data_IF_373826954035
#
_entry.id   IF_373826954035
#
_cell.length_a   1.000
_cell.length_b   1.000
_cell.length_c   1.000
_cell.angle_alpha   90.00
_cell.angle_beta   90.00
_cell.angle_gamma   90.00
#
_symmetry.space_group_name_H-M   'P 1'
#
loop_
_entity.id
_entity.type
_entity.pdbx_description
1 polymer ?
#
# COMPACT_ATOMS: atom_id res chain seq x y z
N UNK A 1 -21.56 -126.96 0.79
CA UNK A 1 -22.34 -125.35 0.27
C UNK A 1 -22.11 -124.16 1.49
N UNK A 2 -21.72 -124.30 2.61
CA UNK A 2 -21.25 -123.35 3.69
C UNK A 2 -20.08 -122.38 3.58
N UNK A 3 -18.85 -123.12 3.47
CA UNK A 3 -17.35 -122.24 3.24
C UNK A 3 -17.30 -121.04 2.41
N UNK A 4 -18.14 -121.52 0.75
CA UNK A 4 -17.68 -120.25 -0.18
C UNK A 4 -18.73 -118.90 0.59
N UNK A 5 -19.80 -118.95 1.05
CA UNK A 5 -20.77 -117.59 1.53
C UNK A 5 -20.01 -116.81 3.04
N UNK A 6 -18.66 -117.79 3.78
CA UNK A 6 -17.83 -116.57 4.77
C UNK A 6 -17.24 -116.02 3.80
N UNK A 7 -16.45 -116.41 2.84
CA UNK A 7 -15.45 -115.91 2.10
C UNK A 7 -16.00 -114.31 1.37
N UNK A 8 -16.82 -114.79 1.20
CA UNK A 8 -17.77 -113.47 -0.03
C UNK A 8 -17.95 -112.16 1.30
N UNK A 9 -18.53 -112.78 2.79
CA UNK A 9 -18.84 -111.38 3.26
C UNK A 9 -17.63 -110.88 4.16
N UNK A 10 -16.53 -111.59 4.15
CA UNK A 10 -15.73 -110.70 4.69
C UNK A 10 -14.80 -110.20 3.80
N UNK A 11 -14.61 -110.51 2.67
CA UNK A 11 -14.02 -109.97 1.08
C UNK A 11 -14.82 -108.21 1.18
N UNK A 12 -16.20 -108.48 1.13
CA UNK A 12 -16.93 -107.31 1.01
C UNK A 12 -16.83 -106.45 2.17
N UNK A 13 -17.28 -106.62 3.22
CA UNK A 13 -16.69 -105.76 4.37
C UNK A 13 -15.33 -105.14 3.96
N UNK A 14 -14.26 -106.08 3.93
CA UNK A 14 -12.79 -105.47 4.10
C UNK A 14 -13.13 -104.17 2.29
N UNK A 15 -13.39 -104.84 1.28
CA UNK A 15 -13.64 -103.74 0.30
C UNK A 15 -14.92 -102.25 0.35
N UNK A 16 -15.45 -102.55 1.61
CA UNK A 16 -16.32 -101.58 1.90
C UNK A 16 -15.46 -100.66 2.95
N UNK A 17 -15.01 -101.16 3.63
CA UNK A 17 -14.35 -100.02 4.95
C UNK A 17 -13.06 -99.91 4.61
N UNK A 18 -12.21 -100.62 3.61
CA UNK A 18 -10.83 -99.54 2.86
C UNK A 18 -11.50 -98.53 2.33
N UNK A 19 -12.44 -98.36 1.42
CA UNK A 19 -12.21 -97.45 0.72
C UNK A 19 -13.06 -96.25 1.61
N UNK A 20 -13.56 -96.44 2.32
CA UNK A 20 -13.82 -95.55 3.59
C UNK A 20 -13.05 -95.17 4.63
N UNK A 21 -12.21 -95.77 4.58
CA UNK A 21 -11.26 -95.53 5.31
C UNK A 21 -10.30 -94.59 5.22
N UNK A 22 -9.54 -94.65 3.63
CA UNK A 22 -9.16 -93.92 2.47
C UNK A 22 -9.54 -92.52 2.20
N UNK A 23 -10.99 -92.53 2.06
CA UNK A 23 -11.97 -91.33 2.15
C UNK A 23 -11.60 -90.45 3.16
N UNK A 24 -12.03 -91.33 3.95
CA UNK A 24 -11.47 -90.37 5.68
C UNK A 24 -9.97 -89.60 5.73
N UNK A 25 -9.07 -90.46 5.46
CA UNK A 25 -7.70 -90.00 5.52
C UNK A 25 -7.52 -88.83 4.58
N UNK A 26 -8.13 -89.05 3.66
CA UNK A 26 -7.71 -87.69 2.61
C UNK A 26 -8.79 -86.96 2.57
N UNK A 27 -9.72 -86.75 3.43
CA UNK A 27 -10.75 -85.54 3.80
C UNK A 27 -9.87 -84.89 4.84
N UNK A 28 -9.45 -85.81 5.74
CA UNK A 28 -8.28 -84.88 6.79
C UNK A 28 -7.32 -84.51 6.32
N UNK A 29 -6.35 -85.27 5.03
CA UNK A 29 -5.28 -84.42 5.25
C UNK A 29 -6.23 -83.14 4.41
N UNK A 30 -7.14 -83.36 3.57
CA UNK A 30 -7.37 -82.09 2.65
C UNK A 30 -7.58 -80.95 3.75
N UNK A 31 -8.71 -81.04 4.86
CA UNK A 31 -8.98 -80.45 5.44
C UNK A 31 -7.72 -79.31 6.80
N UNK A 32 -7.01 -80.47 6.89
CA UNK A 32 -5.39 -80.41 7.28
C UNK A 32 -5.18 -79.09 6.91
N UNK A 33 -4.47 -79.16 5.14
CA UNK A 33 -4.23 -78.16 4.24
C UNK A 33 -4.33 -76.60 3.92
N UNK A 34 -6.13 -77.03 3.85
CA UNK A 34 -7.00 -76.31 3.73
C UNK A 34 -6.78 -74.92 5.01
N UNK A 35 -6.57 -75.81 6.12
CA UNK A 35 -6.23 -74.94 7.44
C UNK A 35 -5.73 -74.04 7.27
N UNK A 36 -4.39 -74.95 6.34
CA UNK A 36 -3.07 -74.30 7.02
C UNK A 36 -2.95 -72.99 5.96
N UNK A 37 -3.62 -73.02 5.07
CA UNK A 37 -3.88 -71.98 3.98
C UNK A 37 -4.30 -70.74 4.49
N UNK A 38 -5.65 -71.16 5.13
CA UNK A 38 -6.22 -69.95 5.88
C UNK A 38 -5.46 -69.40 6.69
N UNK A 39 -4.28 -69.85 7.60
CA UNK A 39 -4.04 -69.55 8.23
C UNK A 39 -2.72 -68.28 7.98
N UNK A 40 -2.36 -68.86 6.75
CA UNK A 40 -1.05 -68.15 6.08
C UNK A 40 -1.66 -66.49 5.66
N UNK A 41 -3.21 -67.07 5.27
CA UNK A 41 -3.95 -66.06 4.56
C UNK A 41 -4.84 -65.39 5.69
N UNK A 42 -4.64 -65.50 6.82
CA UNK A 42 -4.97 -64.31 8.07
C UNK A 42 -3.53 -63.77 8.20
N UNK A 43 -2.55 -64.72 8.45
CA UNK A 43 -1.22 -63.89 8.16
C UNK A 43 -0.90 -62.92 6.81
N UNK A 44 -1.43 -63.02 5.83
CA UNK A 44 -1.28 -62.09 4.68
C UNK A 44 -2.07 -60.69 5.06
N UNK A 45 -3.41 -60.95 5.31
CA UNK A 45 -4.22 -60.04 5.79
C UNK A 45 -3.91 -58.89 7.37
N UNK A 46 -3.23 -59.29 7.76
CA UNK A 46 -1.81 -58.99 9.17
C UNK A 46 -1.14 -58.37 9.09
N UNK A 47 -0.44 -58.73 7.46
CA UNK A 47 0.58 -58.12 6.96
C UNK A 47 0.23 -56.71 6.13
N UNK A 48 -1.06 -57.04 5.56
CA UNK A 48 -1.91 -55.84 4.83
C UNK A 48 -2.65 -56.26 3.46
N UNK A 49 -2.37 -57.20 3.05
CA UNK A 49 -3.49 -57.64 2.00
C UNK A 49 -4.92 -57.85 2.53
N UNK A 50 -5.96 -56.98 1.27
CA UNK A 50 -7.18 -56.98 1.72
C UNK A 50 -7.84 -58.25 1.76
N UNK A 51 -8.86 -58.59 2.46
CA UNK A 51 -9.84 -59.94 2.24
C UNK A 51 -10.73 -59.82 0.78
N UNK A 52 -10.59 -59.08 0.46
CA UNK A 52 -11.48 -59.01 -1.18
C UNK A 52 -10.21 -59.05 -2.40
N UNK A 53 -8.91 -58.80 -2.00
CA UNK A 53 -7.85 -59.40 -2.54
C UNK A 53 -6.98 -61.31 -2.64
N UNK A 54 -8.18 -61.59 -1.82
CA UNK A 54 -7.96 -63.56 -1.22
C UNK A 54 -8.90 -63.61 -1.35
N UNK A 55 -10.38 -62.85 -1.62
CA UNK A 55 -11.49 -63.82 -2.01
C UNK A 55 -11.64 -64.72 -2.97
N UNK A 56 -11.11 -64.76 -4.18
CA UNK A 56 -10.74 -65.41 -5.60
C UNK A 56 -10.37 -66.86 -4.30
N UNK A 57 -9.13 -66.63 -4.09
CA UNK A 57 -8.59 -67.87 -3.58
C UNK A 57 -9.40 -68.66 -2.24
N UNK A 58 -10.10 -67.99 -1.54
CA UNK A 58 -11.09 -68.90 -0.49
C UNK A 58 -12.47 -69.10 -1.35
N UNK A 59 -12.64 -68.55 -2.57
CA UNK A 59 -13.80 -68.99 -3.44
C UNK A 59 -13.22 -70.03 -3.95
N UNK A 60 -12.18 -70.29 -4.93
CA UNK A 60 -11.68 -71.08 -5.27
C UNK A 60 -11.73 -72.73 -3.86
N UNK A 61 -11.06 -72.50 -2.84
CA UNK A 61 -10.55 -73.56 -1.78
C UNK A 61 -12.20 -74.28 -1.50
N UNK A 62 -13.24 -73.04 -0.99
CA UNK A 62 -14.75 -73.76 -0.55
C UNK A 62 -15.18 -73.70 -2.02
N UNK A 63 -15.31 -73.75 -3.20
CA UNK A 63 -15.75 -74.61 -4.32
C UNK A 63 -15.10 -75.86 -3.38
N UNK A 64 -13.69 -76.18 -4.24
CA UNK A 64 -12.93 -77.54 -4.49
C UNK A 64 -13.92 -78.28 -2.82
N UNK A 65 -13.69 -78.15 -1.87
CA UNK A 65 -13.98 -78.04 -0.42
C UNK A 65 -15.90 -78.84 -0.44
N UNK A 66 -16.58 -78.09 -0.86
CA UNK A 66 -18.25 -78.37 -1.27
C UNK A 66 -18.16 -79.65 -2.10
N UNK A 67 -17.20 -79.67 -3.66
CA UNK A 67 -17.47 -80.52 -4.42
C UNK A 67 -17.13 -81.88 -3.69
N UNK A 68 -16.17 -81.68 -2.95
CA UNK A 68 -15.50 -83.29 -2.27
C UNK A 68 -16.65 -83.53 -1.50
N UNK A 69 -16.97 -82.75 -0.64
CA UNK A 69 -18.23 -83.52 0.52
C UNK A 69 -19.89 -84.05 -0.32
N UNK A 70 -20.07 -83.09 -1.50
CA UNK A 70 -21.30 -83.53 -2.29
C UNK A 70 -21.21 -84.98 -2.57
N UNK A 71 -19.63 -85.66 -3.02
CA UNK A 71 -19.68 -86.87 -3.93
C UNK A 71 -18.81 -87.69 -2.65
N UNK A 72 -19.23 -88.14 -2.04
CA UNK A 72 -18.87 -88.80 -0.94
C UNK A 72 -18.79 -90.31 -1.22
N UNK A 73 -19.75 -90.85 -2.69
CA UNK A 73 -19.16 -92.78 -2.64
C UNK A 73 -18.11 -92.48 -4.28
N UNK A 74 -18.45 -91.47 -4.75
CA UNK A 74 -17.84 -91.61 -6.29
C UNK A 74 -16.47 -90.98 -6.48
N UNK A 75 -16.27 -89.75 -5.45
CA UNK A 75 -15.17 -88.94 -6.12
C UNK A 75 -13.60 -89.88 -5.36
N UNK A 76 -13.54 -91.09 -4.98
CA UNK A 76 -12.52 -91.72 -4.66
C UNK A 76 -12.09 -92.34 -5.99
N UNK A 77 -13.39 -92.31 -6.92
CA UNK A 77 -12.68 -93.18 -8.30
C UNK A 77 -12.63 -92.25 -9.93
N UNK A 78 -13.76 -91.43 -9.45
CA UNK A 78 -13.50 -89.83 -10.45
C UNK A 78 -12.35 -89.22 -10.17
N UNK A 79 -11.53 -89.45 -11.09
CA UNK A 79 -10.25 -88.23 -11.20
C UNK A 79 -10.48 -87.30 -11.03
N UNK A 80 -11.03 -86.58 -9.63
CA UNK A 80 -11.31 -85.60 -8.85
C UNK A 80 -9.86 -84.77 -8.88
N UNK A 81 -8.63 -85.53 -9.55
CA UNK A 81 -7.02 -84.32 -8.97
C UNK A 81 -6.91 -84.04 -10.15
N UNK A 82 -7.50 -83.97 -11.45
CA UNK A 82 -7.18 -83.70 -12.30
C UNK A 82 -6.57 -81.58 -12.61
N UNK A 83 -7.27 -81.57 -11.22
CA UNK A 83 -7.07 -80.13 -10.89
C UNK A 83 -6.61 -80.30 -9.75
N UNK A 84 -5.59 -79.57 -9.40
CA UNK A 84 -4.87 -79.12 -8.09
C UNK A 84 -5.63 -77.95 -7.43
N UNK A 85 -6.35 -78.15 -6.50
CA UNK A 85 -7.73 -76.95 -5.77
C UNK A 85 -6.54 -76.42 -4.94
N UNK A 86 -5.51 -76.86 -4.40
CA UNK A 86 -4.62 -75.92 -3.79
C UNK A 86 -3.84 -75.50 -4.31
N UNK A 87 -3.21 -75.55 -5.67
CA UNK A 87 -2.28 -74.91 -6.48
C UNK A 87 -3.03 -73.79 -7.27
N UNK A 88 -4.48 -73.96 -7.51
CA UNK A 88 -5.06 -72.86 -7.87
C UNK A 88 -5.32 -71.61 -6.96
N UNK A 89 -5.65 -72.48 -5.62
CA UNK A 89 -5.90 -71.09 -4.71
C UNK A 89 -4.80 -70.17 -4.23
N UNK A 90 -3.50 -70.99 -3.70
CA UNK A 90 -2.14 -70.67 -3.93
C UNK A 90 -1.76 -69.24 -4.42
N UNK A 91 -1.66 -70.17 -6.40
CA UNK A 91 -1.97 -68.77 -7.84
C UNK A 91 -2.90 -67.97 -7.35
N UNK A 92 -3.56 -68.15 -6.58
CA UNK A 92 -4.64 -66.70 -7.10
C UNK A 92 -4.41 -65.92 -5.67
N UNK A 93 -3.91 -66.59 -4.44
CA UNK A 93 -3.42 -65.84 -3.35
C UNK A 93 -1.87 -65.11 -3.75
N UNK A 94 -1.21 -65.70 -4.59
CA UNK A 94 -0.10 -64.73 -4.92
C UNK A 94 -0.31 -63.77 -5.71
N UNK A 95 -1.74 -63.76 -6.85
CA UNK A 95 -1.71 -62.79 -7.47
C UNK A 95 -2.40 -61.77 -6.49
N UNK A 96 -3.31 -61.89 -5.66
CA UNK A 96 -3.52 -60.64 -4.50
C UNK A 96 -2.89 -60.37 -3.56
N UNK A 97 -1.86 -61.01 -3.63
CA UNK A 97 -0.30 -60.42 -2.90
C UNK A 97 0.51 -59.62 -3.71
N UNK A 98 0.73 -59.81 -5.00
CA UNK A 98 1.58 -59.24 -5.73
C UNK A 98 0.54 -57.63 -6.02
N UNK A 99 -0.95 -57.97 -6.71
CA UNK A 99 -1.66 -56.60 -6.50
C UNK A 99 -1.27 -55.62 -4.93
N UNK A 100 -2.05 -56.35 -3.93
CA UNK A 100 -1.79 -55.30 -2.23
C UNK A 100 -0.07 -54.96 -2.74
N UNK A 101 0.68 -55.84 -2.88
CA UNK A 101 2.12 -54.60 -3.27
C UNK A 101 2.57 -53.85 -4.38
N UNK A 102 1.86 -54.24 -5.22
CA UNK A 102 1.34 -53.12 -6.42
C UNK A 102 0.95 -51.75 -5.96
N UNK A 103 -0.55 -51.72 -5.45
CA UNK A 103 -0.87 -50.83 -5.10
C UNK A 103 -0.37 -50.32 -3.92
N UNK A 104 -0.05 -50.57 -2.97
CA UNK A 104 0.77 -50.04 -1.69
C UNK A 104 1.96 -49.10 -2.27
N UNK A 105 2.51 -49.83 -3.50
CA UNK A 105 3.54 -49.05 -4.35
C UNK A 105 3.78 -48.02 -4.46
N UNK A 106 1.96 -47.97 -5.50
CA UNK A 106 1.35 -47.03 -5.85
C UNK A 106 0.82 -45.79 -5.18
N UNK A 107 0.50 -46.26 -3.78
CA UNK A 107 -0.04 -44.97 -3.50
C UNK A 107 0.91 -44.18 -2.68
N UNK A 108 1.94 -45.02 -2.24
CA UNK A 108 3.25 -44.42 -1.03
C UNK A 108 3.84 -43.53 -2.32
N UNK A 109 4.11 -44.08 -4.02
CA UNK A 109 4.72 -42.82 -4.86
C UNK A 109 3.54 -42.01 -4.74
N UNK A 110 2.59 -42.20 -4.89
CA UNK A 110 1.56 -40.70 -4.93
C UNK A 110 1.49 -39.93 -3.90
N UNK A 111 1.47 -40.59 -2.89
CA UNK A 111 1.54 -39.62 -1.58
C UNK A 111 3.41 -38.64 -1.36
N UNK A 112 4.41 -39.16 -1.89
CA UNK A 112 5.50 -38.64 -2.05
C UNK A 112 5.27 -37.60 -3.32
N UNK A 113 4.29 -37.92 -4.06
CA UNK A 113 4.27 -36.47 -5.17
C UNK A 113 3.96 -35.86 -4.46
N UNK A 114 2.52 -36.15 -3.70
CA UNK A 114 1.60 -35.02 -3.07
C UNK A 114 2.47 -34.18 -2.44
N UNK A 115 3.39 -34.74 -1.20
CA UNK A 115 4.02 -34.02 -0.38
C UNK A 115 5.03 -33.10 -0.88
N UNK A 116 5.82 -33.47 -2.29
CA UNK A 116 6.37 -32.17 -3.17
C UNK A 116 5.38 -31.52 -3.70
N UNK A 117 4.08 -31.59 -3.69
CA UNK A 117 3.75 -30.25 -3.91
C UNK A 117 2.87 -29.28 -2.87
N UNK A 118 2.75 -30.04 -2.21
CA UNK A 118 2.32 -29.40 -0.78
C UNK A 118 3.21 -28.44 -0.08
N UNK A 119 4.50 -29.06 -0.08
CA UNK A 119 5.53 -28.64 1.04
C UNK A 119 6.29 -27.44 0.82
N UNK A 120 5.81 -27.15 -0.42
CA UNK A 120 6.43 -25.65 -1.06
C UNK A 120 8.38 -25.40 -1.24
N UNK A 121 8.51 -24.26 -1.29
CA UNK A 121 9.77 -24.04 -1.54
C UNK A 121 11.40 -24.72 -0.68
N UNK A 122 10.62 -24.46 0.52
CA UNK A 122 11.86 -25.04 1.69
C UNK A 122 11.47 -26.37 2.61
N UNK A 123 10.88 -26.99 1.67
CA UNK A 123 9.84 -28.36 2.05
C UNK A 123 11.49 -29.50 2.14
N UNK A 124 12.29 -29.52 3.49
CA UNK A 124 13.37 -30.38 3.66
C UNK A 124 12.61 -32.34 3.82
N UNK A 125 13.67 -32.92 3.31
CA UNK A 125 13.45 -34.27 3.53
C UNK A 125 12.82 -35.30 2.16
N UNK A 126 12.67 -34.50 0.98
CA UNK A 126 11.91 -35.42 -0.35
C UNK A 126 12.68 -35.96 -0.33
N UNK A 127 14.16 -35.78 -0.66
CA UNK A 127 15.76 -36.80 -0.42
C UNK A 127 15.62 -38.23 0.03
N UNK A 128 15.05 -38.24 1.45
CA UNK A 128 15.24 -38.72 2.38
C UNK A 128 13.88 -39.76 2.22
N UNK A 129 12.59 -39.28 2.39
CA UNK A 129 11.76 -39.80 2.09
C UNK A 129 11.64 -40.80 0.10
N UNK A 130 12.18 -40.26 -0.55
CA UNK A 130 12.54 -40.97 -1.98
C UNK A 130 13.86 -42.54 -1.42
N UNK A 131 14.47 -42.38 -0.79
CA UNK A 131 15.34 -42.99 -0.59
C UNK A 131 14.73 -44.45 0.49
N UNK A 132 13.66 -43.71 1.38
CA UNK A 132 12.90 -44.83 1.93
C UNK A 132 12.27 -45.44 1.22
N UNK A 133 11.68 -44.64 0.03
CA UNK A 133 10.35 -45.51 -0.66
C UNK A 133 11.41 -46.22 -1.28
N UNK A 134 12.94 -46.46 -1.69
CA UNK A 134 13.81 -47.13 -2.49
C UNK A 134 13.69 -48.29 -2.09
N UNK A 135 14.30 -48.16 -0.72
CA UNK A 135 14.46 -49.04 0.09
C UNK A 135 13.47 -50.15 0.55
N UNK A 136 11.99 -49.67 0.23
CA UNK A 136 10.69 -50.69 0.59
C UNK A 136 10.82 -51.92 -0.40
N UNK A 137 10.85 -53.05 0.52
CA UNK A 137 10.90 -53.98 -0.45
C UNK A 137 9.11 -55.03 -0.23
N UNK A 138 8.53 -54.74 1.00
CA UNK A 138 7.50 -55.61 1.51
C UNK A 138 6.27 -54.84 1.83
N UNK A 139 5.06 -55.58 1.54
CA UNK A 139 4.27 -54.94 1.55
C UNK A 139 3.88 -53.87 2.73
N UNK A 140 4.10 -54.54 4.29
CA UNK A 140 3.77 -53.48 5.43
C UNK A 140 4.78 -52.36 5.12
N UNK A 141 5.69 -52.08 4.69
CA UNK A 141 7.20 -50.90 4.48
C UNK A 141 6.59 -50.15 3.29
N UNK A 142 5.74 -50.46 2.63
CA UNK A 142 5.14 -49.32 1.72
C UNK A 142 3.77 -48.85 2.51
N UNK A 143 3.07 -49.79 2.96
CA UNK A 143 1.69 -49.39 3.53
C UNK A 143 1.81 -48.10 4.57
N UNK A 144 2.74 -48.49 5.81
CA UNK A 144 3.24 -47.97 6.73
C UNK A 144 4.09 -46.14 6.14
N UNK A 145 4.57 -46.50 4.99
CA UNK A 145 5.23 -45.07 4.66
C UNK A 145 4.11 -44.52 4.11
N UNK A 146 3.15 -44.46 2.87
CA UNK A 146 1.34 -44.50 2.28
C UNK A 146 0.86 -43.72 3.68
N UNK A 147 0.71 -44.40 4.83
CA UNK A 147 -0.02 -43.75 5.73
C UNK A 147 0.84 -42.41 6.16
N UNK A 148 1.89 -42.43 6.63
CA UNK A 148 2.89 -41.82 7.52
C UNK A 148 2.62 -40.36 6.26
N UNK A 149 2.94 -40.63 4.99
CA UNK A 149 3.30 -39.42 4.20
C UNK A 149 1.82 -39.12 3.84
N UNK A 150 0.81 -39.84 3.91
CA UNK A 150 -0.80 -39.03 3.82
C UNK A 150 -0.96 -38.08 4.53
N UNK A 151 -0.27 -38.75 6.08
CA UNK A 151 -0.68 -37.53 7.53
C UNK A 151 0.14 -36.63 7.60
N UNK A 152 1.72 -36.43 6.58
CA UNK A 152 1.93 -35.31 6.74
C UNK A 152 1.73 -34.61 5.60
N UNK A 153 1.33 -34.85 4.65
CA UNK A 153 0.60 -34.72 3.03
C UNK A 153 -0.13 -33.56 3.33
N UNK A 154 -1.20 -34.26 4.18
CA UNK A 154 -2.17 -33.24 4.99
C UNK A 154 -2.00 -32.17 6.14
N UNK A 155 -0.76 -32.27 6.76
CA UNK A 155 -0.29 -31.27 7.72
C UNK A 155 0.31 -30.04 7.67
N UNK A 156 0.91 -30.19 6.17
CA UNK A 156 1.40 -29.61 5.15
C UNK A 156 0.22 -28.38 4.38
N UNK A 157 -0.43 -29.17 4.04
CA UNK A 157 -1.89 -28.59 3.32
C UNK A 157 -2.44 -27.77 3.63
N UNK A 158 -2.83 -28.43 5.00
CA UNK A 158 -3.86 -27.55 6.07
C UNK A 158 -2.83 -26.67 6.62
N UNK A 159 -1.82 -26.36 6.67
CA UNK A 159 -0.56 -25.47 7.16
C UNK A 159 -0.41 -24.13 6.38
N UNK A 160 -0.59 -24.80 5.26
CA UNK A 160 -0.13 -24.00 3.70
C UNK A 160 -1.51 -22.76 3.37
N UNK A 161 -2.39 -23.81 3.63
CA UNK A 161 -3.61 -23.03 3.24
C UNK A 161 -4.24 -21.81 4.40
N UNK A 162 -3.94 -22.41 5.88
CA UNK A 162 -3.83 -21.55 7.06
C UNK A 162 -2.72 -20.15 6.69
N UNK A 163 -1.79 -20.45 5.82
CA UNK A 163 -0.78 -19.51 5.63
C UNK A 163 -1.09 -18.90 5.11
N UNK A 164 -1.45 -19.35 3.77
CA UNK A 164 -2.21 -18.45 2.82
C UNK A 164 -3.22 -17.30 2.74
N UNK A 165 -4.14 -18.31 3.39
CA UNK A 165 -5.23 -17.29 4.51
C UNK A 165 -4.77 -15.87 4.90
N UNK A 166 -3.59 -16.18 6.46
CA UNK A 166 -3.21 -15.69 6.96
C UNK A 166 -2.51 -14.42 6.40
N UNK A 167 -1.73 -14.48 5.31
CA UNK A 167 -0.81 -13.65 4.39
C UNK A 167 -1.20 -13.07 3.63
N UNK A 168 -2.46 -13.82 3.05
CA UNK A 168 -3.52 -12.83 1.88
C UNK A 168 -3.41 -13.18 1.01
N UNK A 169 -2.28 -14.58 0.66
CA UNK A 169 -1.63 -15.63 -0.45
C UNK A 169 -0.30 -15.91 -0.18
N UNK A 170 0.10 -16.37 -1.01
CA UNK A 170 1.73 -17.32 -1.57
C UNK A 170 2.48 -16.55 -2.39
N UNK A 171 3.49 -15.94 -2.36
CA UNK A 171 3.86 -15.49 -3.46
C UNK A 171 5.44 -16.42 -3.97
N UNK A 172 5.37 -17.11 -4.88
CA UNK A 172 6.67 -18.07 -5.39
C UNK A 172 6.39 -19.54 -3.96
N UNK A 173 5.56 -19.60 -3.39
CA UNK A 173 4.75 -20.43 -2.55
C UNK A 173 5.31 -19.90 -0.55
N UNK A 174 5.90 -18.78 -0.37
CA UNK A 174 6.25 -17.88 0.23
C UNK A 174 4.92 -16.93 1.05
N UNK A 175 4.93 -16.39 2.15
CA UNK A 175 3.73 -15.83 3.04
C UNK A 175 4.08 -14.10 2.38
N UNK A 176 3.03 -14.11 1.49
CA UNK A 176 3.24 -12.76 0.53
C UNK A 176 2.56 -11.55 1.32
N UNK A 177 2.71 -11.09 2.31
CA UNK A 177 2.79 -10.24 3.07
C UNK A 177 4.00 -10.05 3.51
N UNK A 178 4.60 -11.21 4.22
CA UNK A 178 5.77 -10.73 4.48
C UNK A 178 7.15 -10.94 3.98
N UNK A 179 6.85 -10.94 2.17
CA UNK A 179 7.38 -10.78 1.29
C UNK A 179 7.91 -9.27 0.77
N UNK A 180 6.12 -8.87 0.69
CA UNK A 180 6.40 -7.71 0.37
C UNK A 180 6.98 -6.25 1.01
N UNK A 181 6.30 -6.96 2.57
CA UNK A 181 7.30 -6.28 3.68
C UNK A 181 8.68 -6.24 3.81
N UNK A 182 8.96 -7.34 3.33
CA UNK A 182 10.52 -7.63 3.22
C UNK A 182 11.57 -6.32 2.30
N UNK A 183 10.72 -6.28 0.69
CA UNK A 183 10.93 -5.43 -0.23
C UNK A 183 10.41 -4.37 0.17
N UNK A 184 9.72 -3.68 1.25
CA UNK A 184 9.13 -2.56 1.60
C UNK A 184 10.54 -2.35 2.65
N UNK A 185 11.02 -3.08 3.74
CA UNK A 185 11.58 -2.88 4.55
C UNK A 185 13.38 -2.58 3.99
N UNK A 186 13.18 -3.26 3.16
CA UNK A 186 14.79 -3.23 2.53
C UNK A 186 14.69 -1.59 1.93
N UNK A 187 13.63 -1.22 1.20
CA UNK A 187 13.72 -0.01 0.80
C UNK A 187 13.38 1.40 1.17
N UNK A 188 12.78 1.09 2.44
CA UNK A 188 12.86 2.39 3.61
C UNK A 188 14.37 2.28 4.12
N UNK A 189 14.87 1.19 4.53
CA UNK A 189 16.14 1.25 4.95
C UNK A 189 17.44 1.88 4.10
N UNK A 190 17.42 1.52 2.58
CA UNK A 190 18.03 2.38 1.89
C UNK A 190 17.66 4.10 1.69
N UNK A 191 16.67 3.91 1.47
CA UNK A 191 16.51 5.36 1.86
C UNK A 191 16.63 6.63 2.96
N UNK A 192 16.79 5.79 4.56
CA UNK A 192 17.09 5.87 5.84
C UNK A 192 18.16 5.96 5.47
N UNK A 193 19.21 5.48 5.21
CA UNK A 193 21.09 5.56 4.80
C UNK A 193 21.32 6.62 3.98
N UNK A 194 20.58 6.90 3.10
CA UNK A 194 20.80 7.91 2.54
C UNK A 194 20.33 9.21 2.95
N UNK A 195 19.54 9.38 3.61
CA UNK A 195 19.22 10.47 4.39
C UNK A 195 20.13 10.63 6.00
N UNK A 196 21.28 9.32 6.09
CA UNK A 196 22.05 9.03 7.25
C UNK A 196 21.20 9.01 8.33
N UNK A 197 20.08 8.70 8.25
CA UNK A 197 19.44 8.11 9.70
C UNK A 197 19.74 6.47 9.93
N UNK A 198 19.54 6.26 11.28
CA UNK A 198 20.14 5.04 11.97
C UNK A 198 19.17 3.78 11.42
N UNK A 199 19.08 2.97 11.03
CA UNK A 199 18.42 1.80 10.27
C UNK A 199 18.63 0.66 11.58
N UNK A 200 19.04 0.36 12.88
CA UNK A 200 19.38 -0.42 13.04
C UNK A 200 17.90 -1.42 13.71
N UNK A 201 17.06 -0.79 14.40
CA UNK A 201 16.06 -1.93 14.54
C UNK A 201 15.64 -2.53 13.50
N UNK A 202 15.39 -1.91 12.35
CA UNK A 202 15.18 -2.16 10.89
C UNK A 202 15.87 -3.16 10.53
N UNK A 203 17.22 -3.44 10.38
CA UNK A 203 18.30 -4.02 9.99
C UNK A 203 17.89 -5.26 10.49
N UNK A 204 18.21 -5.45 11.62
CA UNK A 204 17.65 -7.04 12.14
C UNK A 204 16.25 -7.59 12.15
N UNK A 205 15.05 -6.70 12.14
CA UNK A 205 13.68 -7.17 11.68
C UNK A 205 14.15 -7.75 10.61
N UNK A 206 14.84 -7.10 9.44
CA UNK A 206 15.14 -7.62 7.85
C UNK A 206 15.82 -8.98 8.37
N UNK A 207 16.88 -8.82 8.90
CA UNK A 207 17.59 -10.44 9.18
C UNK A 207 16.54 -11.84 9.96
N UNK A 208 15.64 -11.26 10.54
CA UNK A 208 15.01 -11.69 11.11
C UNK A 208 13.60 -12.49 10.01
N UNK A 209 13.50 -11.56 9.21
CA UNK A 209 11.94 -12.17 8.07
C UNK A 209 12.77 -12.90 7.15
N UNK A 210 13.93 -12.60 6.79
CA UNK A 210 14.76 -13.65 5.78
C UNK A 210 15.49 -14.69 6.03
N UNK A 211 15.16 -14.63 7.54
CA UNK A 211 15.48 -16.17 8.38
C UNK A 211 14.35 -17.28 8.37
N UNK A 212 13.71 -16.32 8.71
CA UNK A 212 11.70 -17.09 8.80
C UNK A 212 11.45 -17.18 7.32
N UNK A 213 11.81 -16.90 5.97
CA UNK A 213 11.12 -17.24 4.58
C UNK A 213 12.15 -18.53 4.18
N UNK A 214 12.83 -18.94 5.22
CA UNK A 214 13.56 -20.25 4.76
C UNK A 214 13.23 -21.09 5.58
N UNK A 215 12.18 -21.24 6.30
CA UNK A 215 11.46 -21.90 7.20
C UNK A 215 10.24 -22.76 6.25
N UNK A 216 10.08 -24.16 6.70
CA UNK A 216 8.84 -24.64 6.33
C UNK A 216 7.46 -25.02 6.88
N UNK A 217 6.62 -24.88 6.11
CA UNK A 217 4.95 -24.24 6.36
C UNK A 217 4.59 -24.32 7.65
N UNK A 218 4.90 -25.38 8.26
CA UNK A 218 4.30 -25.38 9.56
C UNK A 218 5.13 -24.20 10.84
N UNK A 219 6.28 -24.47 10.64
CA UNK A 219 7.44 -23.46 11.59
C UNK A 219 6.46 -21.92 10.76
N UNK A 220 6.65 -21.60 9.51
CA UNK A 220 5.87 -20.62 9.53
C UNK A 220 4.59 -19.73 9.87
N UNK A 221 4.09 -20.93 9.66
CA UNK A 221 2.53 -20.20 10.36
C UNK A 221 2.52 -20.02 12.43
N UNK A 222 3.58 -20.88 12.45
CA UNK A 222 3.64 -20.88 13.92
C UNK A 222 4.18 -19.07 14.43
N UNK A 223 5.09 -18.95 13.52
CA UNK A 223 5.87 -17.62 13.26
C UNK A 223 5.26 -16.09 12.94
N UNK A 224 4.01 -16.74 11.90
CA UNK A 224 4.09 -15.51 10.74
C UNK A 224 3.15 -14.18 11.81
N UNK A 225 2.02 -14.48 12.39
CA UNK A 225 1.88 -13.04 12.85
C UNK A 225 2.57 -12.38 13.70
N UNK A 226 3.68 -12.57 14.23
CA UNK A 226 4.61 -12.29 14.69
C UNK A 226 5.63 -11.36 13.96
N UNK A 227 6.20 -12.08 12.79
CA UNK A 227 7.46 -11.52 11.87
C UNK A 227 6.50 -10.40 11.46
N UNK A 228 5.07 -10.86 10.60
CA UNK A 228 4.46 -10.10 9.73
C UNK A 228 4.59 -8.60 10.76
N UNK A 229 4.23 -8.40 11.56
CA UNK A 229 3.66 -7.58 12.25
C UNK A 229 5.35 -6.92 12.64
N UNK A 230 6.23 -7.60 13.13
CA UNK A 230 7.74 -6.95 13.38
C UNK A 230 7.98 -6.13 12.25
N UNK A 231 8.00 -6.80 10.75
CA UNK A 231 8.75 -6.04 9.32
C UNK A 231 7.88 -4.82 9.91
N UNK A 232 6.34 -4.89 9.18
CA UNK A 232 5.57 -4.04 8.86
C UNK A 232 5.55 -2.85 10.03
N UNK A 233 6.01 -3.02 11.75
CA UNK A 233 6.19 -1.92 12.34
C UNK A 233 7.31 -1.03 12.29
N UNK A 234 8.59 -1.95 12.08
CA UNK A 234 10.06 -1.38 11.36
C UNK A 234 9.81 -0.29 10.35
N UNK A 235 9.27 -1.00 9.58
CA UNK A 235 9.13 -0.20 7.92
C UNK A 235 8.50 1.23 8.51
N UNK A 236 7.53 1.02 9.13
CA UNK A 236 6.59 2.38 9.66
C UNK A 236 7.38 2.91 10.37
N UNK A 237 7.97 2.60 11.57
CA UNK A 237 8.84 3.58 11.81
C UNK A 237 10.32 4.24 11.02
N UNK A 238 10.85 3.55 10.46
CA UNK A 238 11.88 4.22 9.59
C UNK A 238 10.77 4.93 8.42
N UNK A 239 9.92 4.73 8.23
CA UNK A 239 9.80 5.38 7.42
C UNK A 239 8.97 6.53 8.07
N UNK A 240 8.25 6.65 9.08
CA UNK A 240 7.78 8.14 9.98
C UNK A 240 9.16 8.75 10.25
N UNK A 241 10.36 8.07 10.46
CA UNK A 241 11.87 8.80 10.98
C UNK A 241 12.19 9.91 9.60
N UNK A 242 12.07 9.03 8.15
CA UNK A 242 12.37 9.74 6.65
C UNK A 242 11.12 11.23 6.95
N UNK A 243 10.06 10.76 6.92
CA UNK A 243 9.07 12.01 6.77
C UNK A 243 9.37 12.78 7.87
N UNK A 244 9.30 13.12 9.26
CA UNK A 244 10.18 13.41 10.01
C UNK A 244 11.07 14.40 9.56
N UNK A 245 12.33 13.32 9.31
CA UNK A 245 12.93 14.57 9.14
C UNK A 245 13.40 15.15 7.94
N UNK A 246 12.29 14.83 7.09
CA UNK A 246 12.30 15.87 5.66
C UNK A 246 11.16 17.17 6.08
N UNK A 247 10.12 16.59 6.79
CA UNK A 247 9.14 17.95 7.29
C UNK A 247 10.24 18.98 8.33
N UNK A 248 11.01 18.32 8.95
CA UNK A 248 12.17 19.44 9.76
C UNK A 248 13.10 20.20 8.85
N UNK A 249 13.50 19.23 8.32
CA UNK A 249 14.51 20.20 7.09
C UNK A 249 13.54 21.44 5.76
N UNK A 250 12.32 21.23 5.69
CA UNK A 250 11.69 22.37 5.11
C UNK A 250 10.89 22.97 6.27
N UNK A 251 10.85 22.90 7.44
CA UNK A 251 10.74 23.72 8.57
C UNK A 251 11.62 24.68 8.76
N UNK A 252 12.62 24.00 8.79
CA UNK A 252 13.82 25.03 8.88
C UNK A 252 14.76 26.04 7.90
N UNK A 253 13.77 25.38 6.97
CA UNK A 253 14.46 26.46 5.53
C UNK A 253 13.08 27.45 5.15
N UNK A 254 11.99 27.15 5.72
CA UNK A 254 10.68 28.35 6.27
C UNK A 254 11.49 29.23 7.19
N UNK A 255 11.76 28.54 8.28
CA UNK A 255 11.96 29.95 9.34
C UNK A 255 12.98 30.38 9.45
N UNK A 256 14.42 29.59 8.88
CA UNK A 256 15.52 30.74 8.17
C UNK A 256 14.98 32.16 7.25
N UNK A 257 14.19 31.36 6.15
CA UNK A 257 13.27 32.78 4.99
C UNK A 257 12.77 34.05 6.11
N UNK A 258 11.73 33.52 7.04
CA UNK A 258 10.82 34.19 8.07
C UNK A 258 11.85 35.09 8.80
N UNK A 259 12.97 34.26 9.40
CA UNK A 259 13.82 35.51 10.42
C UNK A 259 14.44 36.38 9.40
N UNK A 260 15.16 35.79 8.27
CA UNK A 260 15.42 37.27 7.62
C UNK A 260 14.29 38.13 7.24
N UNK A 261 13.49 38.19 7.14
CA UNK A 261 12.02 38.71 6.99
C UNK A 261 11.89 39.46 8.48
N UNK A 262 12.36 39.04 9.41
CA UNK A 262 11.74 39.47 10.81
C UNK A 262 12.80 40.36 11.16
N UNK A 263 13.94 40.26 10.19
CA UNK A 263 14.87 41.39 10.69
C UNK A 263 14.90 42.45 9.78
N UNK A 264 14.26 42.69 8.06
CA UNK A 264 13.96 43.30 7.21
C UNK A 264 13.01 44.56 7.70
N UNK A 265 12.01 43.62 8.51
CA UNK A 265 10.45 44.59 8.77
C UNK A 265 10.99 45.01 10.45
N UNK A 266 12.11 45.30 10.92
CA UNK A 266 12.19 45.16 12.66
C UNK A 266 11.42 44.63 14.09
N UNK A 267 11.08 43.38 13.44
CA UNK A 267 10.41 42.17 14.17
C UNK A 267 11.68 42.12 15.12
N UNK A 268 11.06 42.45 16.64
CA UNK A 268 11.98 41.65 17.48
C UNK A 268 10.84 41.00 18.82
N UNK A 269 11.45 40.46 19.99
CA UNK A 269 10.54 40.16 21.12
C UNK A 269 10.74 38.64 20.83
N UNK A 270 9.64 37.83 22.00
CA UNK A 270 9.83 36.71 22.06
C UNK A 270 9.54 35.81 20.84
N UNK A 271 8.89 36.13 20.47
CA UNK A 271 8.41 35.47 18.51
C UNK A 271 10.08 34.98 18.22
N UNK A 272 10.87 36.11 18.20
CA UNK A 272 12.03 35.95 17.03
C UNK A 272 12.97 35.01 18.05
N UNK A 273 13.29 35.20 19.20
CA UNK A 273 13.94 34.40 20.57
C UNK A 273 13.52 33.00 20.25
N UNK A 274 11.85 33.03 20.32
CA UNK A 274 11.40 31.25 20.44
C UNK A 274 11.55 30.66 19.23
N UNK A 275 11.67 31.48 18.07
CA UNK A 275 12.15 30.83 16.62
C UNK A 275 13.39 30.74 16.20
N UNK A 276 14.33 30.74 17.17
CA UNK A 276 15.78 31.15 17.19
C UNK A 276 16.07 29.94 17.86
N UNK A 277 15.22 29.99 19.52
CA UNK A 277 15.68 28.39 20.32
C UNK A 277 14.87 27.17 19.15
N UNK A 278 13.87 27.10 19.18
CA UNK A 278 13.04 26.12 18.42
C UNK A 278 14.01 25.62 16.81
N UNK A 279 15.04 26.45 16.24
CA UNK A 279 15.62 26.36 15.61
C UNK A 279 17.21 25.35 15.92
N UNK A 280 17.52 25.89 16.69
CA UNK A 280 18.51 25.44 17.59
C UNK A 280 17.98 23.72 18.03
N UNK A 281 17.00 24.10 18.88
CA UNK A 281 17.00 22.54 19.32
C UNK A 281 16.07 21.37 18.01
N UNK A 282 15.74 21.98 17.37
CA UNK A 282 15.53 21.06 15.84
C UNK A 282 16.87 20.20 15.56
N UNK A 283 17.83 21.38 15.68
CA UNK A 283 19.18 21.08 15.02
C UNK A 283 20.09 19.94 15.98
N UNK A 284 19.69 19.85 17.02
CA UNK A 284 20.03 18.94 18.22
C UNK A 284 19.59 17.70 18.14
N UNK A 285 18.19 17.98 18.35
CA UNK A 285 17.30 16.47 17.77
C UNK A 285 17.95 15.85 16.68
N UNK A 286 18.05 16.53 15.08
CA UNK A 286 18.79 15.78 14.39
C UNK A 286 20.19 15.06 14.47
N UNK A 287 20.72 15.63 15.03
CA UNK A 287 22.21 15.26 15.82
C UNK A 287 22.10 14.19 17.07
N UNK A 288 21.04 14.33 17.50
CA UNK A 288 21.10 12.71 18.32
C UNK A 288 20.90 11.57 17.93
N UNK A 289 19.49 11.45 16.83
CA UNK A 289 19.38 10.69 16.20
C UNK A 289 18.12 9.61 17.44
N UNK A 290 17.43 10.46 18.21
CA UNK A 290 16.13 10.10 19.41
C UNK A 290 15.35 10.76 18.14
N UNK A 291 14.07 9.69 17.61
CA UNK A 291 12.42 9.94 17.06
C UNK A 291 12.24 10.41 17.84
N UNK A 292 12.09 10.73 19.31
CA UNK A 292 10.90 11.41 20.28
C UNK A 292 11.52 12.47 19.96
N UNK A 293 12.60 12.92 20.36
CA UNK A 293 13.10 14.51 19.85
C UNK A 293 13.18 15.11 18.69
N UNK A 294 12.87 14.40 18.03
CA UNK A 294 13.04 14.80 16.21
C UNK A 294 11.53 15.38 16.52
N UNK A 295 10.57 14.80 16.78
CA UNK A 295 9.31 14.47 16.91
C UNK A 295 8.65 15.78 17.39
N UNK A 296 9.12 15.93 18.83
CA UNK A 296 8.92 17.03 19.38
C UNK A 296 9.37 18.33 18.73
N UNK A 297 10.32 18.66 18.39
CA UNK A 297 11.59 19.64 17.43
C UNK A 297 10.46 19.77 16.34
N UNK A 298 10.15 18.81 16.07
CA UNK A 298 9.38 19.38 14.04
C UNK A 298 8.22 20.34 14.83
N UNK A 299 6.97 19.35 15.84
CA UNK A 299 6.26 20.37 16.25
C UNK A 299 6.17 21.92 16.59
N UNK A 300 7.55 21.78 17.58
CA UNK A 300 7.91 23.49 18.08
C UNK A 300 8.19 24.16 17.26
N UNK A 301 8.97 24.21 16.14
CA UNK A 301 9.34 24.22 14.69
C UNK A 301 8.33 25.11 14.15
N UNK A 302 7.38 24.08 14.04
CA UNK A 302 6.16 24.45 12.94
C UNK A 302 5.29 25.61 13.78
N UNK A 303 5.52 25.62 15.10
CA UNK A 303 4.46 26.64 16.15
C UNK A 303 5.91 28.03 15.76
N UNK A 304 6.65 28.21 15.64
CA UNK A 304 7.68 28.65 16.07
C UNK A 304 7.62 29.50 14.04
N UNK A 305 7.46 28.80 13.42
CA UNK A 305 6.83 28.97 12.00
C UNK A 305 5.95 29.65 12.03
N UNK A 306 4.90 29.48 12.70
CA UNK A 306 3.35 29.81 12.30
C UNK A 306 3.45 31.62 12.68
N UNK A 307 4.08 31.53 13.85
CA UNK A 307 4.00 32.61 15.46
C UNK A 307 4.79 33.38 14.81
N UNK A 308 5.79 33.54 14.20
CA UNK A 308 7.01 34.45 13.07
C UNK A 308 6.17 34.86 11.62
N UNK A 309 5.34 33.77 11.04
CA UNK A 309 4.94 34.40 10.23
C UNK A 309 4.09 35.30 10.11
N UNK A 310 3.07 34.85 11.35
CA UNK A 310 1.81 36.15 11.77
C UNK A 310 2.52 37.35 11.67
N UNK A 311 4.04 37.59 12.78
CA UNK A 311 4.58 38.68 13.21
C UNK A 311 5.02 39.30 11.98
N UNK A 312 5.52 38.81 10.70
CA UNK A 312 6.35 38.92 10.08
C UNK A 312 5.53 39.90 8.97
N UNK A 313 3.85 39.24 8.70
CA UNK A 313 3.34 39.61 8.32
C UNK A 313 2.49 40.38 8.52
N UNK A 314 2.26 41.07 9.86
CA UNK A 314 1.81 41.86 10.71
C UNK A 314 2.88 43.49 10.33
N UNK A 315 3.80 43.03 10.89
CA UNK A 315 4.67 44.08 10.28
C UNK A 315 4.92 44.48 8.92
N UNK A 316 5.41 43.39 8.16
CA UNK A 316 5.19 43.80 6.34
C UNK A 316 3.80 45.08 6.19
N UNK A 317 2.65 44.70 6.63
CA UNK A 317 1.37 45.36 6.25
C UNK A 317 1.49 46.67 7.05
N UNK A 318 1.95 47.03 8.44
CA UNK A 318 2.11 48.36 8.90
C UNK A 318 3.05 49.17 7.88
N UNK A 319 4.47 48.35 7.72
CA UNK A 319 5.26 49.26 6.82
C UNK A 319 4.85 49.38 5.80
N UNK A 320 4.06 48.37 4.53
CA UNK A 320 3.40 49.39 3.77
C UNK A 320 2.21 50.58 3.81
N UNK A 321 1.55 50.07 4.91
CA UNK A 321 0.76 51.48 5.36
C UNK A 321 1.35 52.71 5.65
N UNK A 322 2.62 52.75 6.19
CA UNK A 322 3.47 53.84 6.20
C UNK A 322 3.92 54.07 4.93
N UNK A 323 4.76 53.12 4.07
CA UNK A 323 5.34 53.69 3.30
C UNK A 323 3.94 53.94 2.09
N UNK A 324 2.89 53.83 1.96
CA UNK A 324 1.51 54.66 1.20
C UNK A 324 1.48 55.86 1.56
N UNK A 325 1.82 56.06 3.14
CA UNK A 325 1.47 57.67 2.94
C UNK A 325 2.89 58.66 2.95
N UNK A 326 3.63 57.57 2.52
CA UNK A 326 5.07 58.55 2.11
C UNK A 326 4.85 58.74 0.42
N UNK A 327 5.46 59.89 0.10
CA UNK A 327 5.25 60.61 -1.11
C UNK A 327 6.77 60.07 -1.68
N UNK A 328 7.89 59.19 -1.20
CA UNK A 328 9.13 59.51 -1.54
C UNK A 328 9.83 57.65 -1.28
N UNK A 329 9.44 56.92 -0.13
CA UNK A 329 9.34 55.71 -0.02
C UNK A 329 8.78 54.48 -0.68
N UNK A 330 10.06 53.38 -1.06
CA UNK A 330 9.37 52.43 -2.01
C UNK A 330 8.38 51.37 -1.29
N UNK A 331 7.25 50.77 -1.78
CA UNK A 331 6.47 50.27 -1.26
C UNK A 331 6.69 48.39 -1.40
N UNK A 332 7.21 47.94 -0.79
CA UNK A 332 7.68 46.47 -0.58
C UNK A 332 6.36 45.61 -0.86
N UNK A 333 6.68 45.02 -2.24
CA UNK A 333 5.50 43.71 -2.97
C UNK A 333 4.33 44.19 -3.64
N UNK A 334 4.54 45.91 -3.73
CA UNK A 334 3.67 46.58 -4.14
C UNK A 334 3.66 46.01 -6.03
N UNK A 335 2.16 46.42 -7.40
CA UNK A 335 1.73 45.94 -8.17
C UNK A 335 3.23 46.47 -9.02
N UNK A 336 3.61 45.55 -10.04
CA UNK A 336 4.61 46.47 -11.16
C UNK A 336 4.37 48.03 -11.42
N UNK A 337 3.13 48.21 -11.47
CA UNK A 337 2.91 49.91 -11.88
C UNK A 337 1.72 50.09 -11.19
N UNK A 338 1.67 50.69 -10.23
CA UNK A 338 0.97 51.76 -9.14
C UNK A 338 0.54 52.85 -9.18
N UNK A 339 0.04 53.35 -9.13
CA UNK A 339 -0.64 54.67 -9.09
C UNK A 339 -1.32 55.09 -7.51
N UNK A 340 -0.80 55.81 -6.71
CA UNK A 340 -1.69 55.97 -5.50
C UNK A 340 -2.06 57.35 -5.79
N UNK A 341 -3.35 57.56 -5.29
CA UNK A 341 -3.85 59.07 -5.02
C UNK A 341 -4.34 59.18 -3.89
N UNK A 342 -3.45 60.15 -3.63
CA UNK A 342 -3.94 60.90 -1.85
C UNK A 342 -4.76 62.06 -1.92
N UNK A 343 -6.15 61.43 -1.74
CA UNK A 343 -7.01 62.75 -1.19
C UNK A 343 -7.01 63.47 -0.34
N UNK A 344 -6.26 63.55 1.15
CA UNK A 344 -6.20 63.99 1.86
C UNK A 344 -4.97 65.41 1.59
N UNK A 345 -3.98 65.25 0.97
CA UNK A 345 -3.19 65.84 0.04
C UNK A 345 -3.21 66.21 -0.72
N UNK A 346 -3.65 65.88 -1.62
CA UNK A 346 -4.25 66.14 -3.38
C UNK A 346 -2.88 65.94 -3.93
N UNK A 347 -2.15 64.49 -3.63
CA UNK A 347 -1.11 64.34 -4.33
C UNK A 347 -1.11 62.89 -5.12
N UNK A 348 -1.22 62.57 -6.60
CA UNK A 348 -0.49 61.51 -6.87
C UNK A 348 0.67 60.69 -7.08
N UNK A 349 1.19 59.89 -6.50
CA UNK A 349 2.17 59.19 -6.70
C UNK A 349 2.26 57.99 -7.55
N UNK A 350 3.22 57.94 -8.68
CA UNK A 350 3.29 56.99 -9.67
C UNK A 350 4.44 55.84 -9.35
N UNK A 351 4.20 54.70 -9.10
CA UNK A 351 5.35 53.51 -8.23
C UNK A 351 5.91 52.89 -9.74
N UNK A 352 7.09 52.68 -9.99
CA UNK A 352 7.67 51.73 -11.08
C UNK A 352 8.24 50.71 -10.27
N UNK A 353 8.31 49.09 -10.49
CA UNK A 353 8.78 48.43 -9.71
C UNK A 353 9.20 48.44 -8.17
N UNK A 354 7.71 49.20 -7.36
CA UNK A 354 7.80 49.63 -5.76
C UNK A 354 8.34 50.65 -6.00
N UNK A 355 9.30 51.24 -6.56
CA UNK A 355 9.61 52.80 -6.01
C UNK A 355 8.98 53.63 -6.64
N UNK A 356 9.08 55.12 -6.42
CA UNK A 356 8.18 56.25 -6.40
C UNK A 356 9.09 57.22 -7.65
N UNK A 357 8.66 56.77 -8.86
CA UNK A 357 9.39 57.82 -10.04
C UNK A 357 8.79 58.98 -10.35
N UNK A 358 7.67 59.30 -9.82
CA UNK A 358 6.46 60.64 -10.65
C UNK A 358 5.58 60.39 -8.80
N UNK A 359 5.98 62.43 -8.89
CA UNK A 359 5.16 62.72 -7.48
C UNK A 359 4.64 64.19 -8.31
N UNK A 360 3.19 64.19 -8.29
CA UNK A 360 3.03 65.29 -8.92
C UNK A 360 1.13 65.81 -7.83
N UNK A 361 0.92 67.20 -7.70
CA UNK A 361 0.18 67.49 -6.59
C UNK A 361 -1.19 66.88 -7.91
N UNK A 362 -2.44 67.50 -7.68
CA UNK A 362 -3.52 66.69 -8.27
C UNK A 362 -4.83 67.50 -8.18
N UNK A 363 -5.95 67.46 -8.28
CA UNK A 363 -7.25 67.83 -7.90
C UNK A 363 -8.54 66.88 -8.24
N UNK A 364 -8.98 66.29 -7.31
CA UNK A 364 -10.19 65.16 -6.90
C UNK A 364 -11.53 66.03 -7.02
N UNK A 365 -12.23 65.12 -6.78
CA UNK A 365 -13.57 65.16 -6.76
C UNK A 365 -13.73 65.94 -5.26
N UNK A 366 -15.38 67.01 -5.63
CA UNK A 366 -15.38 68.10 -4.50
C UNK A 366 -16.23 67.34 -3.83
N UNK A 367 -16.33 67.79 -2.60
CA UNK A 367 -16.87 67.16 -1.12
C UNK A 367 -18.56 66.36 -1.70
N UNK A 368 -19.18 67.05 -2.84
CA UNK A 368 -20.34 66.37 -3.40
C UNK A 368 -20.36 65.16 -4.44
N UNK A 369 -19.57 65.04 -4.79
CA UNK A 369 -18.91 64.51 -5.86
C UNK A 369 -17.62 63.34 -5.46
N UNK A 370 -17.24 62.78 -4.68
CA UNK A 370 -15.95 62.66 -4.42
C UNK A 370 -15.05 61.50 -5.18
N UNK A 371 -14.22 62.23 -5.37
CA UNK A 371 -13.55 60.34 -5.94
C UNK A 371 -13.26 59.30 -5.11
N UNK A 372 -13.76 58.33 -5.42
CA UNK A 372 -14.09 56.84 -4.94
C UNK A 372 -13.07 56.50 -4.11
N UNK A 373 -12.98 55.85 -2.93
CA UNK A 373 -11.80 55.28 -2.71
C UNK A 373 -12.03 53.50 -2.58
N UNK A 374 -10.43 53.36 -2.89
CA UNK A 374 -10.49 51.59 -3.29
C UNK A 374 -9.11 51.37 -4.27
N UNK A 375 -9.20 50.53 -4.53
CA UNK A 375 -8.01 49.46 -5.40
C UNK A 375 -8.80 49.29 -6.80
N UNK A 376 -8.16 49.86 -7.51
CA UNK A 376 -8.89 50.06 -9.44
C UNK A 376 -7.70 49.64 -10.32
N UNK A 377 -8.18 49.48 -11.40
CA UNK A 377 -7.56 49.12 -12.35
C UNK A 377 -7.42 50.29 -13.85
N UNK A 378 -6.76 50.86 -14.37
CA UNK A 378 -6.63 51.04 -15.95
C UNK A 378 -7.38 50.73 -16.54
N UNK A 379 -8.64 50.69 -17.03
CA UNK A 379 -9.13 49.36 -18.66
C UNK A 379 -9.44 49.70 -19.30
N UNK A 380 -9.14 51.57 -19.77
CA UNK A 380 -9.35 52.04 -21.00
C UNK A 380 -8.11 53.33 -21.38
N UNK A 381 -7.84 53.52 -22.59
CA UNK A 381 -7.09 54.98 -22.15
C UNK A 381 -7.20 55.53 -23.50
N UNK A 382 -7.28 56.78 -23.65
CA UNK A 382 -7.53 57.75 -24.92
C UNK A 382 -6.91 59.15 -24.88
N UNK A 383 -5.73 58.73 -26.11
CA UNK A 383 -5.17 60.12 -26.17
C UNK A 383 -6.02 61.34 -25.70
N UNK A 384 -7.52 61.62 -26.99
CA UNK A 384 -8.02 62.87 -26.62
C UNK A 384 -9.39 62.03 -26.18
N UNK A 385 -10.52 62.81 -25.75
CA UNK A 385 -11.80 61.98 -24.87
C UNK A 385 -12.54 63.41 -24.48
N UNK A 386 -13.76 63.16 -25.25
CA UNK A 386 -14.79 64.60 -25.22
C UNK A 386 -15.55 64.07 -24.05
N UNK A 387 -15.65 64.82 -22.80
CA UNK A 387 -16.62 64.93 -21.49
C UNK A 387 -17.72 65.96 -21.80
N UNK A 388 -18.71 64.76 -21.88
CA UNK A 388 -20.17 65.19 -21.45
C UNK A 388 -20.81 64.87 -20.02
N UNK A 389 -21.59 66.14 -19.95
CA UNK A 389 -22.00 66.24 -18.46
C UNK A 389 -23.31 65.13 -18.65
N UNK A 390 -23.46 64.27 -17.92
CA UNK A 390 -24.27 63.11 -16.97
C UNK A 390 -26.13 64.08 -17.00
N UNK A 391 -25.24 64.71 -16.13
CA UNK A 391 -26.34 65.77 -15.68
C UNK A 391 -27.20 67.06 -16.45
N UNK A 392 -28.55 67.10 -16.82
CA UNK A 392 -29.35 68.02 -17.21
C UNK A 392 -28.83 69.48 -17.57
N UNK A 393 -28.76 70.02 -18.42
CA UNK A 393 -28.52 71.75 -17.84
C UNK A 393 -29.45 72.05 -16.90
N UNK A 394 -28.64 73.04 -15.85
CA UNK A 394 -29.36 73.53 -14.66
C UNK A 394 -28.93 72.71 -13.38
N UNK A 395 -28.77 71.28 -13.77
CA UNK A 395 -28.26 70.45 -12.58
C UNK A 395 -27.46 72.03 -11.82
N UNK A 396 -26.62 71.73 -10.53
CA UNK A 396 -25.86 72.30 -9.75
C UNK A 396 -24.30 71.48 -10.38
N UNK A 397 -24.49 70.45 -10.79
CA UNK A 397 -23.45 69.30 -11.45
C UNK A 397 -23.62 69.68 -12.77
N UNK A 398 -24.37 70.30 -13.52
CA UNK A 398 -23.96 70.61 -15.29
C UNK A 398 -22.44 71.36 -14.51
N UNK A 399 -22.01 70.68 -16.25
CA UNK A 399 -20.66 71.31 -16.83
C UNK A 399 -20.75 71.39 -18.37
N UNK A 400 -20.05 72.70 -19.23
CA UNK A 400 -19.91 72.58 -20.31
C UNK A 400 -18.85 71.23 -20.43
N UNK A 401 -19.31 70.47 -21.81
CA UNK A 401 -18.65 70.10 -22.68
C UNK A 401 -17.22 70.30 -22.57
N UNK A 402 -16.21 69.36 -22.59
CA UNK A 402 -14.84 69.85 -22.70
C UNK A 402 -13.66 68.38 -23.02
N UNK A 403 -13.16 69.03 -23.91
CA UNK A 403 -11.69 67.64 -24.92
C UNK A 403 -10.44 67.56 -23.36
N UNK A 404 -10.19 66.16 -23.03
CA UNK A 404 -9.55 66.09 -22.37
C UNK A 404 -8.59 65.45 -23.11
N UNK A 405 -7.18 65.62 -22.77
CA UNK A 405 -6.01 64.54 -23.18
C UNK A 405 -5.81 63.37 -22.20
N UNK A 406 -5.03 62.73 -23.16
CA UNK A 406 -4.15 61.87 -21.94
C UNK A 406 -5.04 60.56 -20.95
N UNK A 407 -6.44 61.01 -21.43
CA UNK A 407 -7.58 60.48 -20.29
C UNK A 407 -7.13 58.77 -20.03
N UNK A 408 -7.39 58.42 -18.96
CA UNK A 408 -7.00 56.99 -18.13
C UNK A 408 -8.77 56.65 -17.62
N UNK A 409 -9.23 55.55 -17.74
CA UNK A 409 -10.54 55.00 -17.21
C UNK A 409 -9.99 54.57 -16.19
N UNK A 410 -10.45 54.67 -14.84
CA UNK A 410 -10.62 53.50 -14.21
C UNK A 410 -11.53 53.05 -12.63
N UNK A 411 -12.39 53.64 -13.46
CA UNK A 411 -13.91 53.36 -12.37
C UNK A 411 -14.71 53.62 -13.45
N UNK A 412 -15.83 52.64 -13.81
CA UNK A 412 -16.54 52.40 -14.87
C UNK A 412 -17.92 53.11 -14.81
N UNK A 413 -17.97 54.34 -14.01
CA UNK A 413 -19.21 55.15 -13.68
C UNK A 413 -18.60 56.28 -14.29
N UNK A 414 -17.49 56.18 -15.69
CA UNK A 414 -16.91 57.36 -16.18
C UNK A 414 -15.73 58.05 -15.74
N UNK A 415 -15.41 57.87 -14.38
CA UNK A 415 -14.12 58.56 -13.61
C UNK A 415 -12.96 58.17 -14.02
N UNK A 416 -11.65 59.17 -14.23
CA UNK A 416 -11.07 59.31 -15.29
C UNK A 416 -9.85 59.97 -14.56
N UNK A 417 -8.07 59.60 -15.13
CA UNK A 417 -7.31 60.44 -14.86
C UNK A 417 -6.96 61.34 -15.91
N UNK A 418 -6.90 62.76 -16.16
CA UNK A 418 -7.10 63.54 -17.18
C UNK A 418 -6.37 64.66 -17.39
N UNK A 419 -6.10 65.64 -17.99
CA UNK A 419 -5.59 67.17 -18.06
C UNK A 419 -7.15 67.78 -17.57
N UNK A 420 -6.69 68.80 -17.12
CA UNK A 420 -7.28 69.84 -16.76
C UNK A 420 -7.12 71.72 -17.39
N UNK A 421 -7.22 72.07 -18.78
CA UNK A 421 -6.43 72.73 -19.30
C UNK A 421 -7.66 74.42 -18.74
N UNK A 422 -8.08 74.03 -18.18
CA UNK A 422 -9.29 75.48 -17.42
C UNK A 422 -8.61 75.49 -16.19
N UNK A 423 -7.69 74.36 -15.91
CA UNK A 423 -7.25 74.42 -14.15
C UNK A 423 -6.06 75.26 -14.52
N UNK A 424 -5.52 76.53 -13.54
CA UNK A 424 -4.17 77.26 -14.11
C UNK A 424 -3.00 76.92 -12.79
N UNK A 425 -1.81 76.76 -13.42
CA UNK A 425 -0.57 76.03 -12.29
C UNK A 425 -0.78 76.63 -10.90
N UNK A 426 -0.88 75.61 -9.66
CA UNK A 426 -0.65 76.37 -8.66
C UNK A 426 -1.55 76.46 -8.08
N UNK A 427 -2.97 75.76 -8.60
CA UNK A 427 -4.15 75.45 -8.01
C UNK A 427 -4.26 73.74 -8.47
N UNK A 428 -3.30 73.66 -8.02
CA UNK A 428 -3.59 71.56 -8.18
C UNK A 428 -3.04 71.14 -6.07
N UNK A 429 -3.17 70.78 -5.89
CA UNK A 429 -2.51 70.29 -4.21
C UNK A 429 -4.17 70.07 -3.06
N UNK A 430 -3.12 70.46 -1.98
CA UNK A 430 -3.73 70.51 -0.78
C UNK A 430 -5.12 71.23 -1.08
N UNK A 431 -6.22 70.92 -0.49
CA UNK A 431 -7.27 71.72 -0.82
C UNK A 431 -8.13 72.06 -2.09
N UNK A 432 -7.43 71.45 -3.12
CA UNK A 432 -8.10 71.77 -4.09
C UNK A 432 -9.24 71.26 -4.72
N UNK A 433 -9.62 69.96 -3.99
CA UNK A 433 -11.17 69.64 -4.16
C UNK A 433 -12.18 70.57 -3.49
N UNK A 434 -11.49 71.19 -2.95
CA UNK A 434 -12.93 72.42 -1.98
C UNK A 434 -12.80 73.74 -2.82
N UNK A 435 -11.41 73.67 -3.92
CA UNK A 435 -11.81 75.18 -4.52
C UNK A 435 -12.74 75.29 -6.05
N UNK A 436 -12.57 76.02 -7.03
CA UNK A 436 -13.49 76.24 -8.03
C UNK A 436 -13.17 75.09 -9.27
N UNK A 437 -11.93 74.61 -9.06
CA UNK A 437 -11.22 73.34 -10.32
C UNK A 437 -11.54 71.87 -9.77
N UNK A 438 -12.45 71.84 -8.55
CA UNK A 438 -12.81 70.54 -7.78
C UNK A 438 -13.97 69.88 -9.20
N UNK A 439 -12.84 68.33 -9.28
CA UNK A 439 -13.72 67.60 -10.35
C UNK A 439 -14.99 66.82 -10.03
N UNK A 440 -15.91 66.03 -11.00
CA UNK A 440 -17.03 66.14 -10.45
C UNK A 440 -16.85 64.14 -10.31
N UNK A 441 -15.60 63.55 -9.64
CA UNK A 441 -14.80 62.39 -9.69
C UNK A 441 -13.23 61.91 -10.16
N UNK A 442 -13.24 63.16 -11.32
CA UNK A 442 -12.43 62.39 -11.75
C UNK A 442 -10.88 63.14 -11.18
N UNK A 443 -9.69 62.87 -11.72
CA UNK A 443 -8.06 63.36 -10.98
C UNK A 443 -7.44 64.00 -12.03
N UNK A 444 -7.91 65.05 -12.06
CA UNK A 444 -6.98 66.71 -12.74
C UNK A 444 -5.58 66.44 -12.28
N UNK A 445 -4.77 66.23 -13.62
CA UNK A 445 -3.31 66.19 -13.24
C UNK A 445 -2.74 67.33 -14.25
N UNK A 446 -1.43 68.21 -13.65
CA UNK A 446 -1.16 68.70 -14.07
C UNK A 446 -0.42 68.43 -15.76
N UNK A 447 -0.60 68.97 -17.32
CA UNK A 447 -0.02 68.30 -18.62
C UNK A 447 1.10 67.71 -18.60
N UNK A 448 2.20 68.33 -17.69
CA UNK A 448 3.49 67.67 -17.78
C UNK A 448 3.92 66.73 -17.17
N UNK A 449 3.07 66.23 -16.12
CA UNK A 449 3.16 65.17 -14.93
C UNK A 449 2.31 64.21 -16.06
N UNK A 450 0.86 64.16 -16.09
CA UNK A 450 0.27 63.63 -16.61
C UNK A 450 0.75 63.15 -18.36
N UNK A 451 1.62 63.38 -19.14
CA UNK A 451 1.82 62.90 -20.31
C UNK A 451 3.17 61.97 -19.52
N UNK A 452 4.07 62.34 -18.94
CA UNK A 452 4.84 61.48 -18.39
C UNK A 452 4.25 59.72 -17.99
N UNK A 453 2.76 60.33 -16.92
CA UNK A 453 1.78 59.19 -16.37
C UNK A 453 1.27 58.68 -17.38
N UNK A 454 0.73 58.87 -18.47
CA UNK A 454 -0.15 58.15 -19.58
C UNK A 454 1.27 57.63 -19.95
N UNK A 455 2.63 57.50 -20.84
CA UNK A 455 2.96 57.41 -21.14
C UNK A 455 3.64 56.02 -21.07
N UNK A 456 3.55 56.17 -19.39
CA UNK A 456 4.00 54.86 -18.99
C UNK A 456 3.33 53.90 -18.23
N UNK A 457 1.52 54.27 -17.55
CA UNK A 457 1.00 53.17 -17.39
C UNK A 457 0.22 52.88 -18.33
N UNK A 458 -0.16 51.30 -18.15
CA UNK A 458 -0.41 50.51 -19.53
C UNK A 458 -2.22 50.10 -19.01
N UNK A 459 -2.75 49.26 -19.73
CA UNK A 459 -4.36 48.93 -19.31
C UNK A 459 -3.79 47.54 -18.18
N UNK A 460 -4.56 47.83 -17.23
CA UNK A 460 -4.19 46.98 -15.98
C UNK A 460 -3.71 47.36 -15.05
N UNK A 461 -2.52 48.76 -15.45
CA UNK A 461 -2.37 49.42 -14.23
C UNK A 461 -2.86 49.88 -13.18
N UNK A 462 -2.37 49.28 -11.81
CA UNK A 462 -3.29 49.18 -10.22
C UNK A 462 -3.26 51.00 -10.06
N UNK A 463 -4.84 51.28 -9.87
CA UNK A 463 -4.70 52.44 -8.90
C UNK A 463 -5.17 52.34 -7.72
N UNK A 464 -4.80 52.75 -6.80
CA UNK A 464 -5.24 52.76 -5.50
C UNK A 464 -5.51 54.25 -5.13
N UNK A 465 -7.36 54.81 -4.44
CA UNK A 465 -6.98 55.83 -3.82
C UNK A 465 -7.59 55.76 -2.51
N UNK A 466 -6.65 56.37 -1.65
CA UNK A 466 -6.59 56.56 -0.65
C UNK A 466 -6.79 57.88 0.21
N UNK A 467 -7.25 58.14 1.54
CA UNK A 467 -7.18 59.17 2.45
C UNK A 467 -5.49 59.99 2.29
#
# INVERSE_FOLDING_TARGET
MLVVLRGVRTALLIGILAPLSLGAADVAAFNSRASALEQTWKADEASGVTHQQLAPARASLQSAQYRRLGFLPFSIFSGAFLHDPFGTAEGLAAKGQTQALAAARQRATTDLARLKDVGGPNYEGLQARAAQLSAAKKLPDYLRLATAWEADAKQLGDARDQLTQASGGLSDGLPKDVVDGVARLQSVISAAAQAQLSTEPAAQALTHAQAYLKLGYTKELDQHGSVASEVKSSADTVQHRIDTRAQTDDLLGQLNGLLSQAAKYNVTGSVVADATQSRADAQAAESSGDDSKMDGAAGELKQAVDGLSSAVATARQKAQQAALQSTTACIDGAPAQLIVIHLATQQLVAYDNSCPFLTTPVTTGRPELPTDRGTFHIFAKFPTYHMVSPWPLGSPFWYHDAWVTNAMEFVSDGTFIHNADWQPPGTYGPGSQNGPYASHGCVHVPDGALAKLYAWATIGTTVMVTD
#
